data_IF_329394571413
#
_entry.id   IF_329394571413
#
_cell.length_a   1.000
_cell.length_b   1.000
_cell.length_c   1.000
_cell.angle_alpha   90.00
_cell.angle_beta   90.00
_cell.angle_gamma   90.00
#
_symmetry.space_group_name_H-M   'P 1'
#
loop_
_entity.id
_entity.type
_entity.pdbx_description
1 polymer ?
#
# COMPACT_ATOMS: atom_id res chain seq x y z
N UNK A 1 -6.88 -6.50 11.60
CA UNK A 1 -5.58 -5.18 11.65
C UNK A 1 -6.92 -4.13 11.09
N UNK A 2 -5.75 -3.01 11.35
CA UNK A 2 -7.17 -1.78 10.50
C UNK A 2 -6.30 -1.30 9.48
N UNK A 3 -7.60 -0.67 8.60
CA UNK A 3 -6.91 0.15 7.08
C UNK A 3 -5.29 0.66 7.42
N UNK A 4 -5.10 1.36 8.75
CA UNK A 4 -4.23 2.29 8.62
C UNK A 4 -2.97 1.23 9.14
N UNK A 5 -3.11 0.08 9.78
CA UNK A 5 -2.31 -0.64 9.95
C UNK A 5 -1.47 -1.46 8.61
N UNK A 6 -2.76 -1.56 8.07
CA UNK A 6 -1.90 -2.36 7.18
C UNK A 6 -1.46 -1.50 6.40
N UNK A 7 -1.77 -0.44 5.62
CA UNK A 7 -1.20 0.64 5.00
C UNK A 7 0.44 0.89 5.54
N UNK A 8 0.35 1.16 6.70
CA UNK A 8 1.93 1.20 7.53
C UNK A 8 2.65 -0.01 6.89
N UNK A 9 2.47 -1.03 6.89
CA UNK A 9 2.97 -2.25 7.29
C UNK A 9 3.47 -2.51 5.39
N UNK A 10 2.44 -2.12 4.45
CA UNK A 10 2.91 -2.51 3.49
C UNK A 10 4.18 -1.54 2.69
N UNK A 11 3.63 0.19 3.49
CA UNK A 11 4.94 0.80 3.17
C UNK A 11 5.97 0.49 4.15
N UNK A 12 6.06 -0.15 4.84
CA UNK A 12 7.37 -0.61 5.47
C UNK A 12 7.42 -2.09 5.10
N UNK A 13 7.22 -2.39 4.30
CA UNK A 13 7.53 -3.81 3.65
C UNK A 13 8.55 -3.47 2.21
N UNK A 14 7.98 -2.32 1.89
CA UNK A 14 8.52 -2.20 0.33
C UNK A 14 9.76 -0.99 0.49
N UNK A 15 9.65 -0.59 1.51
CA UNK A 15 10.85 0.69 2.23
C UNK A 15 12.32 0.17 1.94
N UNK A 16 13.00 -0.80 2.79
CA UNK A 16 13.97 -1.43 2.70
C UNK A 16 14.55 -2.10 1.13
N UNK A 17 14.09 -2.37 0.43
CA UNK A 17 13.54 -2.46 -0.69
C UNK A 17 14.47 -1.85 -1.69
N UNK A 18 13.97 -0.45 -1.90
CA UNK A 18 14.33 1.08 -2.36
C UNK A 18 15.04 1.56 -1.62
N UNK A 19 15.20 1.51 -0.35
CA UNK A 19 16.36 2.27 0.07
C UNK A 19 18.26 2.30 -0.54
N UNK A 20 18.09 0.65 -1.02
CA UNK A 20 19.15 0.33 -1.44
C UNK A 20 19.92 1.19 -2.09
N UNK A 21 18.83 2.06 -2.92
CA UNK A 21 19.48 2.25 -4.56
C UNK A 21 19.23 3.73 -4.65
N UNK A 22 18.69 4.63 -3.33
CA UNK A 22 17.84 5.69 -3.77
C UNK A 22 18.16 6.86 -2.81
N UNK A 23 18.08 8.14 -2.65
CA UNK A 23 17.74 9.00 -1.99
C UNK A 23 16.84 8.98 -0.64
N UNK A 24 16.95 9.88 0.78
CA UNK A 24 15.82 9.05 1.57
C UNK A 24 14.34 9.24 0.93
N UNK A 25 14.47 10.78 -0.01
CA UNK A 25 12.90 10.98 0.00
C UNK A 25 12.55 10.29 -1.28
N UNK A 26 13.19 9.60 -2.33
CA UNK A 26 12.93 9.06 -3.20
C UNK A 26 12.58 7.47 -2.74
N UNK A 27 13.20 7.28 -1.51
CA UNK A 27 13.00 6.05 -1.14
C UNK A 27 11.13 5.94 -0.54
N UNK A 28 11.03 7.18 0.21
CA UNK A 28 9.24 7.25 0.62
C UNK A 28 8.68 7.07 -0.44
N UNK A 29 8.39 8.03 -1.36
CA UNK A 29 7.85 8.04 -2.52
C UNK A 29 7.96 6.63 -3.45
N UNK A 30 8.68 6.08 -3.34
CA UNK A 30 9.06 4.93 -4.24
C UNK A 30 8.08 3.58 -3.59
N UNK A 31 8.29 3.75 -2.06
CA UNK A 31 7.54 2.23 -1.33
C UNK A 31 6.04 2.79 -1.06
N UNK A 32 5.64 4.55 -1.11
CA UNK A 32 4.68 4.65 -0.95
C UNK A 32 3.52 3.93 -2.47
N UNK A 33 4.46 4.19 -3.33
CA UNK A 33 4.06 3.88 -5.13
C UNK A 33 4.01 1.94 -4.75
N UNK A 34 4.83 1.73 -4.26
CA UNK A 34 4.99 0.47 -4.62
C UNK A 34 3.64 -0.82 -4.24
N UNK A 35 3.54 0.23 -2.49
CA UNK A 35 2.42 -0.50 -2.00
C UNK A 35 0.80 0.61 -2.39
N UNK A 36 0.57 1.26 -3.32
CA UNK A 36 -0.58 1.42 -3.84
C UNK A 36 -0.88 0.52 -5.19
N UNK A 37 0.55 0.31 -5.82
CA UNK A 37 0.36 -0.93 -6.89
C UNK A 37 -0.30 -2.07 -6.11
N UNK A 38 0.60 -2.60 -4.76
CA UNK A 38 -0.05 -3.67 -4.49
C UNK A 38 -1.78 -3.81 -4.19
N UNK A 39 -1.78 -2.95 -3.46
CA UNK A 39 -3.18 -3.02 -3.40
C UNK A 39 -4.13 -2.73 -4.48
N UNK A 40 -3.57 -1.96 -5.35
CA UNK A 40 -4.56 -1.73 -6.80
C UNK A 40 -4.66 -3.07 -7.31
N UNK A 41 -3.75 -4.53 -7.22
CA UNK A 41 -3.71 -5.48 -8.04
C UNK A 41 -5.43 -6.07 -6.45
N UNK A 42 -5.21 -6.03 -5.31
CA UNK A 42 -5.72 -6.70 -4.33
C UNK A 42 -7.44 -6.60 -5.11
N UNK A 43 -7.55 -4.37 -5.12
CA UNK A 43 -9.00 -4.71 -5.58
C UNK A 43 -9.44 -5.14 -6.47
N UNK A 44 -8.80 -5.35 -7.63
CA UNK A 44 -9.12 -5.55 -8.86
C UNK A 44 -9.51 -6.96 -8.96
N UNK A 45 -8.86 -7.70 -7.85
CA UNK A 45 -9.38 -9.47 -7.17
C UNK A 45 -10.74 -9.09 -6.54
N UNK A 46 -10.59 -8.22 -5.28
CA UNK A 46 -11.45 -8.04 -4.42
C UNK A 46 -12.96 -8.09 -5.14
N UNK A 47 -13.30 -6.91 -6.28
CA UNK A 47 -14.04 -6.25 -6.85
C UNK A 47 -15.07 -7.62 -7.11
N UNK A 48 -14.38 -8.89 -7.45
CA UNK A 48 -15.19 -9.79 -8.21
C UNK A 48 -15.27 -10.76 -7.30
N UNK A 49 -14.77 -10.93 -5.71
CA UNK A 49 -14.86 -12.03 -4.87
C UNK A 49 -15.44 -11.62 -3.60
N UNK A 50 -15.06 -10.59 -2.99
CA UNK A 50 -15.56 -9.96 -1.85
C UNK A 50 -15.56 -8.65 -1.53
N UNK A 51 -16.98 -7.90 -1.20
CA UNK A 51 -17.71 -6.29 -0.94
C UNK A 51 -16.69 -6.18 0.34
N UNK A 52 -16.83 -6.60 1.35
CA UNK A 52 -16.34 -6.74 2.21
C UNK A 52 -14.39 -6.15 2.40
N UNK A 53 -13.77 -6.99 1.79
CA UNK A 53 -12.10 -6.94 0.91
C UNK A 53 -11.96 -5.80 0.47
N UNK A 54 -12.80 -5.78 -0.46
CA UNK A 54 -12.94 -4.68 -1.85
C UNK A 54 -13.10 -3.07 -0.94
N UNK A 55 -14.12 -2.89 -0.09
CA UNK A 55 -13.71 -1.62 1.24
C UNK A 55 -12.80 -1.14 1.79
N UNK A 56 -12.67 -2.28 2.25
CA UNK A 56 -11.12 -2.80 3.29
C UNK A 56 -10.15 -2.15 2.39
N UNK A 57 -9.73 -2.81 1.90
CA UNK A 57 -8.53 -2.13 0.51
C UNK A 57 -8.65 -0.91 -0.01
N UNK A 58 -9.70 -0.40 -0.25
CA UNK A 58 -10.23 1.13 -0.81
C UNK A 58 -9.77 2.10 0.68
N UNK A 59 -10.31 1.77 1.45
CA UNK A 59 -9.66 2.45 2.56
C UNK A 59 -8.23 2.21 3.42
N UNK A 60 -7.39 0.98 3.01
CA UNK A 60 -5.79 0.69 3.05
C UNK A 60 -5.36 1.83 1.97
N UNK A 61 -5.82 2.18 0.94
CA UNK A 61 -5.33 3.01 -0.30
C UNK A 61 -5.28 4.51 0.38
N UNK A 62 -6.72 4.83 0.72
CA UNK A 62 -6.50 6.37 1.71
C UNK A 62 -5.86 6.10 2.51
N UNK A 63 -5.29 5.33 3.09
CA UNK A 63 -4.27 5.77 4.81
C UNK A 63 -3.02 5.54 4.07
N UNK A 64 -2.68 4.46 3.02
CA UNK A 64 -1.46 5.14 2.12
C UNK A 64 -1.25 6.42 1.38
N UNK A 65 -2.00 6.95 0.70
CA UNK A 65 -2.14 8.43 0.13
C UNK A 65 -2.10 9.46 1.12
N UNK A 66 -1.81 9.28 2.66
CA UNK A 66 -2.00 10.22 3.81
C UNK A 66 -0.63 10.18 4.19
N UNK A 67 0.20 8.87 3.87
CA UNK A 67 1.72 8.60 4.54
C UNK A 67 2.48 9.93 3.55
#
# INVERSE_FOLDING_TARGET
MTPKEKAISLYESFYPQVQWKMGQEDCKDRAKQCALIAVHEILRVAFYADDWLYNHFLEVKQEIDKL
#
